data_IF_102399224413
#
_entry.id   IF_102399224413
#
_cell.length_a   1.000
_cell.length_b   1.000
_cell.length_c   1.000
_cell.angle_alpha   90.00
_cell.angle_beta   90.00
_cell.angle_gamma   90.00
#
_symmetry.space_group_name_H-M   'P 1'
#
loop_
_entity.id
_entity.type
_entity.pdbx_description
1 polymer ?
#
# COMPACT_ATOMS: atom_id res chain seq x y z
N UNK A 1 -1.99 18.32 -30.01
CA UNK A 1 -2.68 19.43 -30.98
C UNK A 1 -3.48 20.28 -30.46
N UNK A 2 -4.33 19.86 -29.59
CA UNK A 2 -5.07 21.47 -28.57
C UNK A 2 -4.77 21.98 -27.72
N UNK A 3 -3.73 20.94 -26.58
CA UNK A 3 -3.12 22.03 -25.70
C UNK A 3 -2.36 23.12 -26.03
N UNK A 4 -2.02 23.01 -27.37
CA UNK A 4 -0.52 23.86 -28.02
C UNK A 4 -1.41 24.96 -28.79
N UNK A 5 -2.74 24.75 -29.02
CA UNK A 5 -3.48 25.96 -29.31
C UNK A 5 -4.05 26.72 -28.18
N UNK A 6 -4.26 25.95 -27.45
CA UNK A 6 -4.69 27.00 -26.26
C UNK A 6 -3.74 27.56 -25.69
N UNK A 7 -2.89 27.66 -25.39
CA UNK A 7 -1.79 28.46 -24.78
C UNK A 7 -0.73 29.66 -25.44
N UNK A 8 -1.49 29.68 -26.87
CA UNK A 8 -1.12 30.42 -27.93
C UNK A 8 -2.68 31.95 -28.08
N UNK A 9 -3.22 31.41 -27.05
CA UNK A 9 -4.63 32.27 -27.01
C UNK A 9 -4.75 32.54 -25.59
N UNK A 10 -4.56 33.39 -25.01
CA UNK A 10 -5.32 33.89 -23.92
C UNK A 10 -6.85 34.33 -24.55
N UNK A 11 -7.77 33.22 -24.40
CA UNK A 11 -9.26 33.23 -24.22
C UNK A 11 -9.57 32.37 -22.97
N UNK A 12 -10.37 33.07 -22.66
CA UNK A 12 -10.94 32.15 -21.65
C UNK A 12 -11.94 31.45 -21.92
N UNK A 13 -12.05 29.83 -21.05
CA UNK A 13 -12.72 28.94 -21.84
C UNK A 13 -14.20 29.14 -22.51
N UNK A 14 -14.87 29.95 -21.02
CA UNK A 14 -16.25 30.27 -21.35
C UNK A 14 -16.30 31.27 -22.57
N UNK A 15 -15.42 32.15 -23.45
CA UNK A 15 -15.78 32.61 -24.18
C UNK A 15 -15.85 31.42 -25.64
N UNK A 16 -14.58 30.84 -25.71
CA UNK A 16 -14.44 30.02 -26.80
C UNK A 16 -15.57 29.42 -26.60
N UNK A 17 -16.35 28.38 -25.55
CA UNK A 17 -17.30 27.58 -25.59
C UNK A 17 -18.34 28.20 -26.36
N UNK A 18 -18.68 29.45 -25.84
CA UNK A 18 -20.04 30.32 -26.31
C UNK A 18 -19.64 30.60 -28.17
N UNK A 19 -18.21 30.83 -28.36
CA UNK A 19 -18.26 31.12 -29.92
C UNK A 19 -18.43 29.51 -30.77
N UNK A 20 -18.18 28.61 -30.65
CA UNK A 20 -17.62 27.46 -31.01
C UNK A 20 -18.78 26.60 -30.67
N UNK A 21 -20.36 26.96 -29.67
CA UNK A 21 -21.36 26.34 -29.44
C UNK A 21 -20.93 24.69 -28.91
N UNK A 22 -19.84 24.44 -28.40
CA UNK A 22 -19.27 23.32 -27.91
C UNK A 22 -20.71 22.62 -26.62
N UNK A 23 -21.68 21.70 -27.40
CA UNK A 23 -22.32 21.24 -26.68
C UNK A 23 -21.74 19.77 -26.08
N UNK A 24 -21.04 19.92 -25.31
CA UNK A 24 -20.30 18.62 -24.86
C UNK A 24 -20.48 19.19 -23.30
N UNK A 25 -21.14 19.56 -22.19
CA UNK A 25 -20.67 19.03 -21.00
C UNK A 25 -19.82 18.20 -20.24
N UNK A 26 -19.93 17.19 -20.54
CA UNK A 26 -18.70 15.93 -19.85
C UNK A 26 -17.84 16.23 -20.83
N UNK A 27 -17.16 17.30 -21.78
CA UNK A 27 -15.79 17.66 -22.42
C UNK A 27 -15.14 18.97 -21.55
N UNK A 28 -16.32 19.86 -21.16
CA UNK A 28 -15.73 20.83 -20.92
C UNK A 28 -15.63 21.17 -19.03
N UNK A 29 -16.03 19.94 -18.23
CA UNK A 29 -16.22 20.12 -16.71
C UNK A 29 -14.81 19.08 -16.75
N UNK A 30 -14.25 18.30 -17.85
CA UNK A 30 -13.02 18.07 -18.20
C UNK A 30 -11.78 18.93 -18.52
N UNK A 31 -12.10 19.85 -19.19
CA UNK A 31 -11.34 21.41 -18.97
C UNK A 31 -11.18 22.10 -18.05
N UNK A 32 -12.32 21.98 -17.07
CA UNK A 32 -12.29 22.86 -16.00
C UNK A 32 -11.92 22.15 -14.82
N UNK A 33 -11.33 20.84 -15.35
CA UNK A 33 -10.64 20.01 -13.61
C UNK A 33 -9.06 20.04 -14.21
N UNK A 34 -8.42 20.66 -14.80
CA UNK A 34 -7.43 20.56 -15.05
C UNK A 34 -6.24 19.62 -14.68
N UNK A 35 -6.76 18.53 -14.76
CA UNK A 35 -6.17 17.35 -14.29
C UNK A 35 -5.80 16.19 -15.54
N UNK A 36 -4.46 15.62 -15.68
CA UNK A 36 -4.24 14.77 -16.64
C UNK A 36 -5.15 13.47 -16.48
N UNK A 37 -5.27 12.86 -18.04
CA UNK A 37 -5.59 11.90 -17.97
C UNK A 37 -4.70 10.55 -17.44
N UNK A 38 -3.54 10.63 -17.33
CA UNK A 38 -2.25 9.71 -16.59
C UNK A 38 -2.95 9.24 -14.94
N UNK A 39 -3.52 10.43 -14.20
CA UNK A 39 -3.91 10.22 -12.90
C UNK A 39 -4.87 8.99 -12.96
N UNK A 40 -4.67 7.87 -13.60
CA UNK A 40 -5.22 6.52 -13.49
C UNK A 40 -5.72 6.27 -11.67
N UNK A 41 -6.61 6.40 -11.88
CA UNK A 41 -7.17 5.62 -10.31
C UNK A 41 -6.41 4.49 -9.64
N UNK A 42 -5.39 5.08 -8.63
CA UNK A 42 -4.83 4.65 -7.99
C UNK A 42 -5.42 3.33 -7.26
N UNK A 43 -6.62 3.21 -6.91
CA UNK A 43 -6.98 2.41 -5.93
C UNK A 43 -7.16 0.79 -6.95
N UNK A 44 -6.51 0.34 -7.95
CA UNK A 44 -6.54 -0.39 -8.21
C UNK A 44 -5.12 -1.32 -7.88
N UNK A 45 -3.60 -0.60 -7.89
CA UNK A 45 -2.86 -0.52 -7.35
C UNK A 45 -2.84 -0.80 -5.66
N UNK A 46 -3.80 -0.18 -5.12
CA UNK A 46 -3.89 0.03 -3.45
C UNK A 46 -4.74 -1.59 -3.60
N UNK A 47 -5.70 -1.73 -3.58
CA UNK A 47 -6.47 -3.05 -3.61
C UNK A 47 -5.42 -4.42 -3.90
N UNK A 48 -4.57 -4.40 -5.00
CA UNK A 48 -3.42 -5.24 -5.00
C UNK A 48 -2.40 -5.28 -3.93
N UNK A 49 -2.16 -4.27 -3.27
CA UNK A 49 -1.11 -4.22 -2.13
C UNK A 49 -1.46 -5.01 -1.27
N UNK A 50 -3.03 -4.08 -0.71
CA UNK A 50 -3.62 -4.52 0.43
C UNK A 50 -4.01 -6.19 0.31
N UNK A 51 -4.11 -6.79 -0.93
CA UNK A 51 -4.24 -8.09 -0.73
C UNK A 51 -3.12 -8.89 -0.89
N UNK A 52 -2.02 -8.30 -1.43
CA UNK A 52 -0.54 -9.05 -1.19
C UNK A 52 -0.17 -8.66 0.53
N UNK A 53 -0.10 -7.50 1.24
CA UNK A 53 -0.28 -7.69 2.43
C UNK A 53 -1.01 -8.41 3.23
N UNK A 54 -2.55 -9.14 3.16
CA UNK A 54 -3.04 -9.50 3.95
C UNK A 54 -2.44 -11.14 3.53
N UNK A 55 -1.98 -11.91 2.39
CA UNK A 55 -1.39 -12.86 2.07
C UNK A 55 -0.20 -12.77 2.69
N UNK A 56 0.88 -12.37 3.20
CA UNK A 56 1.69 -12.35 3.68
C UNK A 56 1.96 -12.31 5.01
N UNK A 57 0.38 -11.93 5.50
CA UNK A 57 0.62 -11.95 7.08
C UNK A 57 -0.13 -13.13 7.23
N UNK A 58 -0.72 -13.94 6.51
CA UNK A 58 -1.76 -14.95 6.76
C UNK A 58 -0.67 -16.42 6.77
N UNK A 59 0.20 -15.77 5.58
CA UNK A 59 1.40 -17.20 5.51
C UNK A 59 2.25 -17.19 6.71
N UNK A 60 2.78 -16.19 6.62
CA UNK A 60 4.01 -15.60 7.98
C UNK A 60 3.81 -16.35 9.35
N UNK A 61 2.12 -16.16 9.51
CA UNK A 61 1.49 -16.64 10.31
C UNK A 61 1.27 -18.53 10.66
N UNK A 62 1.33 -18.83 9.60
CA UNK A 62 0.92 -20.06 9.25
C UNK A 62 2.38 -20.89 9.24
N UNK A 63 3.04 -20.17 8.77
CA UNK A 63 4.58 -21.03 9.38
C UNK A 63 5.22 -21.16 10.40
N UNK A 64 4.74 -19.71 11.11
CA UNK A 64 5.25 -19.88 13.13
C UNK A 64 3.89 -20.60 13.24
N UNK A 65 2.48 -20.90 12.99
CA UNK A 65 1.68 -22.13 13.51
C UNK A 65 1.86 -23.76 13.06
N UNK A 66 2.63 -23.82 12.13
CA UNK A 66 3.59 -25.12 11.53
C UNK A 66 4.65 -25.49 12.49
N UNK A 67 5.30 -24.44 13.13
CA UNK A 67 6.37 -24.96 14.28
C UNK A 67 7.49 -24.62 13.14
N UNK A 68 7.55 -24.09 12.37
CA UNK A 68 8.52 -23.72 11.72
C UNK A 68 9.17 -22.46 12.45
N UNK A 69 10.77 -22.79 12.60
CA UNK A 69 11.66 -21.37 13.55
C UNK A 69 12.60 -21.20 12.83
N UNK A 70 13.24 -22.25 11.66
CA UNK A 70 14.79 -21.58 11.21
C UNK A 70 14.28 -19.98 10.73
N UNK A 71 15.39 -19.08 10.62
CA UNK A 71 15.72 -18.07 10.52
C UNK A 71 16.05 -17.93 9.25
N UNK A 72 16.14 -18.70 8.34
CA UNK A 72 15.99 -18.85 6.14
C UNK A 72 14.58 -19.33 5.81
N UNK A 73 14.45 -19.50 6.67
CA UNK A 73 12.78 -20.39 6.48
C UNK A 73 11.86 -19.02 6.55
N UNK A 74 11.66 -18.22 7.71
CA UNK A 74 11.02 -17.33 8.44
C UNK A 74 11.02 -15.46 7.76
N UNK A 75 12.37 -15.32 7.65
CA UNK A 75 13.19 -13.86 7.38
C UNK A 75 12.75 -13.89 5.96
N UNK A 76 12.42 -14.50 4.58
CA UNK A 76 11.99 -14.12 3.22
C UNK A 76 10.21 -13.48 3.52
N UNK A 77 9.93 -14.49 4.27
CA UNK A 77 8.45 -14.02 4.16
C UNK A 77 8.03 -12.73 5.29
N UNK A 78 8.80 -12.64 5.80
CA UNK A 78 8.49 -11.39 7.36
C UNK A 78 9.37 -10.08 6.38
N UNK A 79 10.25 -10.52 5.72
CA UNK A 79 11.28 -9.14 4.88
C UNK A 79 10.31 -8.10 3.88
N UNK A 80 9.32 -9.60 2.67
CA UNK A 80 8.46 -9.32 2.09
C UNK A 80 7.50 -8.17 2.89
N UNK A 81 6.63 -8.87 3.91
CA UNK A 81 5.79 -8.72 4.31
C UNK A 81 6.33 -6.72 5.56
N UNK A 82 7.03 -7.00 5.56
CA UNK A 82 7.93 -5.48 6.09
C UNK A 82 7.91 -4.40 4.75
N UNK A 83 8.62 -4.50 3.90
CA UNK A 83 9.11 -4.05 2.76
C UNK A 83 7.14 -3.41 2.15
N UNK A 84 6.41 -4.82 2.05
CA UNK A 84 4.82 -4.18 1.60
C UNK A 84 3.93 -3.73 2.27
N UNK A 85 4.19 -3.36 3.84
CA UNK A 85 3.15 -2.77 4.53
C UNK A 85 3.92 -1.38 4.74
N UNK A 86 5.41 -1.03 4.18
CA UNK A 86 6.23 0.23 4.16
C UNK A 86 5.81 0.98 3.34
N UNK A 87 5.63 0.03 1.79
CA UNK A 87 5.41 0.99 1.06
C UNK A 87 3.83 1.58 0.32
N UNK A 88 3.25 0.86 1.46
CA UNK A 88 1.95 1.08 1.66
C UNK A 88 1.34 2.55 2.13
N UNK A 89 1.22 3.94 1.11
CA UNK A 89 1.33 5.08 1.78
C UNK A 89 -0.09 5.80 1.91
N UNK A 90 -0.83 4.61 2.25
CA UNK A 90 -1.87 5.29 2.38
C UNK A 90 -2.02 4.80 4.50
N UNK A 91 -0.91 4.02 4.77
CA UNK A 91 -0.91 3.83 6.47
C UNK A 91 0.27 5.18 7.13
N UNK A 92 -0.31 5.48 8.07
CA UNK A 92 0.19 6.03 8.86
C UNK A 92 1.75 6.04 9.00
N UNK A 93 2.95 6.71 9.19
CA UNK A 93 3.78 6.20 9.35
C UNK A 93 3.87 5.59 10.83
N UNK A 94 3.49 6.14 11.30
CA UNK A 94 3.60 5.63 13.36
C UNK A 94 2.49 4.46 13.75
N UNK A 95 1.89 3.68 12.45
CA UNK A 95 0.90 2.44 12.60
C UNK A 95 1.53 1.48 13.01
N UNK A 96 0.79 1.29 14.19
CA UNK A 96 1.25 0.26 15.15
C UNK A 96 1.58 -1.20 14.38
N UNK A 97 0.87 -1.75 13.51
CA UNK A 97 1.02 -2.55 12.37
C UNK A 97 2.23 -2.59 11.81
N UNK A 98 2.81 -1.51 11.36
CA UNK A 98 4.37 -0.94 10.71
C UNK A 98 5.58 -1.33 12.01
N UNK A 99 4.76 -0.45 13.04
CA UNK A 99 6.04 -0.72 14.03
C UNK A 99 6.54 -2.23 14.66
N UNK A 100 5.18 -3.08 15.06
CA UNK A 100 5.42 -4.67 15.47
C UNK A 100 6.08 -5.16 14.22
N UNK A 101 5.48 -5.57 12.54
CA UNK A 101 6.39 -5.87 12.40
C UNK A 101 7.90 -5.55 11.96
N UNK A 102 8.23 -4.19 11.87
CA UNK A 102 9.52 -3.67 11.84
C UNK A 102 10.37 -4.41 13.00
N UNK A 103 10.07 -4.38 13.97
CA UNK A 103 10.65 -4.71 15.35
C UNK A 103 10.86 -6.44 14.98
N UNK A 104 10.41 -6.77 14.66
CA UNK A 104 10.76 -8.19 14.49
C UNK A 104 11.24 -8.69 13.41
N UNK A 105 11.30 -8.08 12.17
CA UNK A 105 12.13 -7.31 11.26
C UNK A 105 13.25 -7.67 11.28
N UNK A 106 13.85 -6.62 12.63
CA UNK A 106 14.74 -5.78 12.84
C UNK A 106 15.90 -7.53 13.76
N UNK A 107 15.38 -8.14 14.64
CA UNK A 107 15.29 -8.93 15.55
C UNK A 107 15.65 -10.00 14.21
N UNK A 108 14.96 -10.64 13.64
CA UNK A 108 15.58 -11.71 12.76
C UNK A 108 16.48 -11.52 11.77
N UNK A 109 16.36 -10.13 11.08
CA UNK A 109 17.99 -9.74 10.47
C UNK A 109 18.62 -9.66 10.90
N UNK A 110 19.08 -9.86 12.59
CA UNK A 110 20.05 -9.34 12.98
C UNK A 110 20.76 -11.25 13.63
N UNK A 111 19.54 -12.31 13.66
CA UNK A 111 20.77 -13.88 13.19
C UNK A 111 20.83 -14.67 12.17
N UNK A 112 21.52 -15.43 12.12
CA UNK A 112 22.58 -16.05 11.11
C UNK A 112 21.05 -16.80 10.70
N UNK A 113 21.48 -17.12 9.42
CA UNK A 113 20.70 -17.90 8.76
C UNK A 113 20.61 -19.27 9.59
N UNK A 114 21.27 -19.73 9.55
CA UNK A 114 20.99 -21.60 10.71
C UNK A 114 20.66 -21.24 11.97
N UNK A 115 20.32 -20.05 12.59
CA UNK A 115 20.05 -20.03 13.68
C UNK A 115 18.48 -20.09 13.71
N UNK A 116 17.72 -20.68 14.89
CA UNK A 116 16.16 -21.21 14.90
C UNK A 116 15.92 -20.25 16.30
N UNK A 117 14.24 -19.34 15.83
CA UNK A 117 13.90 -18.80 17.19
C UNK A 117 13.18 -19.56 18.31
N UNK A 118 13.52 -19.03 19.08
CA UNK A 118 12.95 -19.48 20.94
C UNK A 118 11.23 -19.97 20.67
N UNK A 119 10.90 -21.06 21.21
CA UNK A 119 9.36 -21.15 21.49
C UNK A 119 8.85 -19.90 21.80
N UNK A 120 9.38 -19.11 23.04
CA UNK A 120 8.78 -17.88 23.00
C UNK A 120 8.93 -17.20 22.72
N UNK A 121 9.59 -16.42 21.86
CA UNK A 121 10.01 -15.62 20.63
C UNK A 121 8.97 -15.79 19.36
N UNK A 122 8.67 -17.28 19.31
CA UNK A 122 7.52 -17.90 18.14
C UNK A 122 6.25 -17.35 19.00
N UNK A 123 5.46 -17.73 20.08
CA UNK A 123 4.82 -17.36 20.91
C UNK A 123 4.58 -15.60 20.93
N UNK A 124 5.43 -15.20 21.15
CA UNK A 124 5.42 -13.85 21.16
C UNK A 124 5.15 -12.93 19.51
N UNK A 125 5.78 -13.34 18.50
CA UNK A 125 6.01 -13.24 17.62
C UNK A 125 4.25 -13.40 16.59
N UNK A 126 3.41 -14.42 17.24
CA UNK A 126 2.73 -15.02 16.98
C UNK A 126 1.55 -13.57 17.51
N UNK A 127 1.55 -13.27 18.79
CA UNK A 127 0.85 -12.68 19.20
C UNK A 127 1.06 -11.29 18.81
N UNK A 128 2.07 -10.38 18.55
CA UNK A 128 2.23 -8.93 17.99
C UNK A 128 1.98 -8.94 16.65
N UNK A 129 2.56 -9.96 15.89
CA UNK A 129 1.85 -10.26 14.27
C UNK A 129 0.00 -10.14 14.36
N UNK A 130 -0.25 -11.62 14.78
CA UNK A 130 -1.55 -11.08 14.77
C UNK A 130 -2.71 -9.99 15.32
N UNK A 131 -1.92 -9.27 16.42
CA UNK A 131 -2.01 -7.62 17.01
C UNK A 131 -2.18 -6.68 15.62
N UNK A 132 -1.02 -6.85 14.97
CA UNK A 132 -0.58 -6.05 13.95
C UNK A 132 -1.48 -6.17 12.51
N UNK A 133 -1.90 -7.62 12.04
CA UNK A 133 -3.22 -7.44 11.13
C UNK A 133 -4.58 -7.21 11.52
N UNK A 134 -4.93 -7.74 12.85
CA UNK A 134 -6.19 -7.54 13.32
C UNK A 134 -6.33 -5.58 13.00
N UNK A 135 -5.38 -4.92 13.52
CA UNK A 135 -5.24 -3.36 13.51
C UNK A 135 -5.01 -3.13 12.19
N UNK A 136 -4.31 -3.48 11.66
CA UNK A 136 -4.80 -3.38 9.72
C UNK A 136 -5.77 -3.71 9.15
N UNK A 137 -6.51 -4.82 9.90
CA UNK A 137 -7.84 -5.00 9.47
C UNK A 137 -8.83 -4.45 9.51
N UNK A 138 -9.07 -3.73 10.97
CA UNK A 138 -9.43 -2.60 11.29
C UNK A 138 -9.97 -1.73 10.45
N UNK A 139 -7.94 -0.79 9.80
CA UNK A 139 -8.08 0.09 9.45
C UNK A 139 -8.36 0.06 8.19
N UNK A 140 -8.35 -0.70 7.35
CA UNK A 140 -8.89 -1.16 6.04
C UNK A 140 -10.88 -0.63 5.88
N UNK A 141 -10.96 -1.34 6.83
CA UNK A 141 -12.65 -1.30 7.62
C UNK A 141 -13.50 0.17 8.00
N UNK A 142 -12.73 0.86 8.66
CA UNK A 142 -12.86 2.45 8.66
C UNK A 142 -12.07 3.14 7.80
N UNK A 143 -11.32 3.02 6.82
CA UNK A 143 -10.82 3.72 5.77
C UNK A 143 -12.07 4.07 4.68
#
# INVERSE_FOLDING_TARGET
>A
LFQVALRLVQCDIDEFVKKYRVECPAALERIREDRPITVKDDKGNTLKCIAEIVEMFITFLDQLKLNVRAVDELFPTLNELNVSICAMSTLPDNFDSKLKVKQWHDKLKGMGASEEITDEDARQIIFDIETAYNSFTRFLHNS
#
